data_IF_211822413976
#
_entry.id   IF_211822413976
#
_cell.length_a   1.000
_cell.length_b   1.000
_cell.length_c   1.000
_cell.angle_alpha   90.00
_cell.angle_beta   90.00
_cell.angle_gamma   90.00
#
_symmetry.space_group_name_H-M   'P 1'
#
loop_
_entity.id
_entity.type
_entity.pdbx_description
1 polymer ?
#
# COMPACT_ATOMS: atom_id res chain seq x y z
N UNK A 1 -7.16 -9.28 18.35
CA UNK A 1 -7.14 -9.32 17.51
C UNK A 1 -8.91 -9.79 16.86
N UNK A 2 -9.71 -9.42 17.99
CA UNK A 2 -10.99 -10.30 17.70
C UNK A 2 -12.59 -8.97 17.35
N UNK A 3 -11.98 -7.73 17.43
CA UNK A 3 -13.22 -6.85 16.92
C UNK A 3 -13.67 -6.55 15.81
N UNK A 4 -12.91 -6.94 14.83
CA UNK A 4 -13.22 -6.98 13.57
C UNK A 4 -12.79 -8.40 12.69
N UNK A 5 -13.95 -9.25 12.20
CA UNK A 5 -13.74 -10.49 11.61
C UNK A 5 -13.00 -10.65 10.17
N UNK A 6 -13.38 -9.50 9.24
CA UNK A 6 -13.06 -8.97 8.41
C UNK A 6 -11.42 -9.00 7.95
N UNK A 7 -10.42 -8.97 9.31
CA UNK A 7 -8.96 -8.62 9.17
C UNK A 7 -8.46 -9.90 8.82
N UNK A 8 -8.88 -11.12 9.07
CA UNK A 8 -8.30 -12.04 9.05
C UNK A 8 -8.44 -12.71 7.83
N UNK A 9 -9.04 -12.44 6.70
CA UNK A 9 -9.10 -12.72 5.53
C UNK A 9 -7.66 -11.84 4.73
N UNK A 10 -7.47 -10.65 4.80
CA UNK A 10 -6.83 -9.69 4.47
C UNK A 10 -5.33 -10.15 4.98
N UNK A 11 -5.26 -10.49 6.09
CA UNK A 11 -3.81 -10.90 6.66
C UNK A 11 -3.36 -12.48 5.92
N UNK A 12 -4.54 -13.20 5.47
CA UNK A 12 -4.32 -14.56 4.65
C UNK A 12 -3.61 -14.32 3.28
N UNK A 13 -4.14 -13.27 2.90
CA UNK A 13 -3.78 -13.05 1.71
C UNK A 13 -2.39 -12.28 1.09
N UNK A 14 -2.24 -11.45 2.47
CA UNK A 14 -0.95 -11.02 2.40
C UNK A 14 0.10 -12.33 2.30
N UNK A 15 -0.08 -13.17 3.72
CA UNK A 15 0.69 -14.12 3.68
C UNK A 15 0.84 -15.12 2.67
N UNK A 16 -0.13 -15.13 1.93
CA UNK A 16 -0.29 -16.25 0.74
C UNK A 16 0.82 -15.47 -0.51
N UNK A 17 0.37 -14.15 -0.59
CA UNK A 17 1.42 -13.13 -0.99
C UNK A 17 2.78 -13.32 -1.46
N UNK A 18 3.02 -12.90 -0.08
CA UNK A 18 4.35 -13.09 0.62
C UNK A 18 5.22 -14.39 0.36
N UNK A 19 4.46 -15.15 0.36
CA UNK A 19 4.90 -16.75 0.00
C UNK A 19 4.77 -17.04 -2.02
N UNK A 20 3.85 -16.44 -2.31
CA UNK A 20 4.12 -16.72 -3.79
C UNK A 20 5.19 -16.26 -4.04
N UNK A 21 5.56 -14.58 -4.20
CA UNK A 21 6.15 -13.74 -4.73
C UNK A 21 7.82 -14.10 -4.14
N UNK A 22 8.09 -14.68 -2.69
CA UNK A 22 8.91 -15.26 -2.05
C UNK A 22 9.92 -13.60 -1.48
N UNK A 23 8.84 -12.70 -0.86
CA UNK A 23 9.28 -11.47 0.03
C UNK A 23 9.61 -11.74 1.22
N UNK A 24 10.69 -11.23 1.07
CA UNK A 24 11.80 -11.02 3.15
C UNK A 24 11.04 -9.99 3.37
N UNK A 25 10.47 -9.92 4.65
CA UNK A 25 9.68 -9.25 5.49
C UNK A 25 11.10 -9.22 6.65
N UNK A 26 11.63 -10.37 6.87
CA UNK A 26 12.70 -10.25 8.27
C UNK A 26 13.20 -8.90 8.74
N UNK A 27 12.75 -7.70 8.02
CA UNK A 27 13.31 -6.66 8.72
C UNK A 27 12.38 -5.50 8.70
N UNK A 28 11.00 -5.95 8.86
CA UNK A 28 9.98 -5.61 9.03
C UNK A 28 8.85 -6.70 10.10
N UNK A 29 9.53 -7.56 11.12
CA UNK A 29 8.62 -8.31 11.68
C UNK A 29 7.15 -8.04 12.12
N UNK A 30 6.89 -6.46 12.30
CA UNK A 30 5.81 -6.10 12.90
C UNK A 30 4.50 -5.66 11.78
N UNK A 31 5.01 -6.43 10.57
CA UNK A 31 4.20 -5.54 9.16
C UNK A 31 2.76 -6.02 9.27
N UNK A 32 2.18 -6.74 10.42
CA UNK A 32 0.90 -7.57 10.32
C UNK A 32 0.14 -6.93 11.49
N UNK A 33 0.99 -5.90 12.32
CA UNK A 33 0.11 -4.95 13.24
C UNK A 33 0.01 -3.85 12.67
N UNK A 34 0.71 -3.39 11.60
CA UNK A 34 0.43 -2.50 11.06
C UNK A 34 -1.22 -2.10 9.76
N UNK A 35 -1.51 -3.10 9.46
CA UNK A 35 -2.46 -3.57 8.25
C UNK A 35 -3.95 -3.02 9.53
N UNK A 36 -4.69 -1.74 8.75
CA UNK A 36 -5.72 -1.09 9.63
C UNK A 36 -5.26 -0.24 10.29
N UNK A 37 -3.75 0.58 9.86
CA UNK A 37 -3.50 2.01 10.83
C UNK A 37 -3.15 3.17 9.53
N UNK A 38 -3.69 4.44 10.13
CA UNK A 38 -3.46 4.96 9.56
C UNK A 38 -2.01 5.69 9.31
N UNK A 39 -1.43 5.82 10.63
CA UNK A 39 0.01 6.54 10.60
C UNK A 39 -0.07 7.91 11.24
N UNK A 40 1.39 7.77 11.07
CA UNK A 40 1.74 9.61 11.03
C UNK A 40 2.08 10.32 9.85
N UNK A 41 2.44 11.52 9.70
CA UNK A 41 2.95 12.54 8.35
C UNK A 41 1.36 12.70 7.78
N UNK A 42 0.71 13.14 6.43
CA UNK A 42 -0.03 13.84 5.85
C UNK A 42 -0.98 12.61 5.90
N UNK A 43 -1.61 12.20 6.59
CA UNK A 43 -2.27 10.66 6.30
C UNK A 43 -3.44 11.07 7.61
N UNK A 44 -4.88 10.73 6.91
CA UNK A 44 -6.09 11.21 7.33
C UNK A 44 -7.01 9.98 7.27
N UNK A 45 -8.21 10.40 8.00
CA UNK A 45 -9.42 10.04 7.63
C UNK A 45 -10.59 11.21 7.61
N UNK A 46 -11.76 11.19 6.88
CA UNK A 46 -12.30 12.53 6.82
C UNK A 46 -13.80 11.91 6.40
N UNK A 47 -14.61 12.69 7.00
CA UNK A 47 -16.23 12.66 6.71
C UNK A 47 -15.96 13.94 5.53
N UNK A 48 -16.51 14.09 4.28
CA UNK A 48 -16.99 14.97 3.54
C UNK A 48 -18.40 15.14 3.13
N UNK A 49 -18.66 16.26 2.67
CA UNK A 49 -19.56 16.69 1.70
C UNK A 49 -19.83 17.31 0.60
N UNK A 50 -19.93 16.71 -1.04
CA UNK A 50 -19.96 17.38 -1.68
C UNK A 50 -20.88 17.82 -2.30
N UNK A 51 -20.98 18.98 -3.94
CA UNK A 51 -21.97 19.96 -3.99
C UNK A 51 -22.96 19.25 -4.14
N UNK A 52 -23.16 17.91 -4.45
CA UNK A 52 -24.86 17.18 -4.39
C UNK A 52 -25.28 17.15 -3.21
N UNK A 53 -24.56 17.43 -1.66
CA UNK A 53 -24.73 16.64 -0.40
C UNK A 53 -24.73 15.35 -0.66
N UNK A 54 -23.96 14.81 -1.31
CA UNK A 54 -23.23 13.40 -0.49
C UNK A 54 -22.20 12.94 0.01
N UNK A 55 -22.46 12.33 1.14
CA UNK A 55 -21.53 12.08 2.51
C UNK A 55 -20.51 10.80 1.57
N UNK A 56 -19.53 11.62 1.96
CA UNK A 56 -18.29 10.93 2.19
C UNK A 56 -17.15 10.83 2.48
N UNK A 57 -17.06 9.28 2.31
CA UNK A 57 -16.11 8.66 3.69
C UNK A 57 -14.67 8.55 3.17
N UNK A 58 -13.64 9.54 3.65
CA UNK A 58 -12.29 9.65 2.97
C UNK A 58 -11.14 9.17 3.64
N UNK A 59 -10.53 8.90 2.61
CA UNK A 59 -9.13 8.23 3.56
C UNK A 59 -8.10 8.49 2.68
N UNK A 60 -6.86 8.80 3.51
CA UNK A 60 -5.32 8.90 2.93
C UNK A 60 -4.53 8.01 3.14
N UNK A 61 -3.71 6.98 2.63
CA UNK A 61 -2.99 6.04 3.68
C UNK A 61 -2.02 5.51 2.53
N UNK A 62 -0.70 4.97 3.12
CA UNK A 62 -0.31 3.78 2.18
C UNK A 62 0.47 2.48 2.63
N UNK A 63 1.69 2.28 2.41
CA UNK A 63 1.90 0.94 2.73
C UNK A 63 3.01 1.01 4.20
N UNK A 64 2.46 1.69 4.80
CA UNK A 64 2.89 2.30 6.49
C UNK A 64 4.50 1.61 6.65
N UNK A 65 5.15 1.25 7.59
CA UNK A 65 6.76 1.55 7.77
C UNK A 65 6.68 0.07 7.21
N UNK A 66 6.45 -0.53 6.77
CA UNK A 66 6.93 -2.10 5.96
C UNK A 66 7.21 -1.67 4.17
N UNK A 67 6.59 -1.10 3.80
CA UNK A 67 6.55 -0.40 2.63
C UNK A 67 7.51 0.85 2.54
N UNK A 68 8.08 1.46 3.43
CA UNK A 68 9.18 2.42 3.86
C UNK A 68 10.23 1.76 4.02
N UNK A 69 10.37 0.56 4.35
CA UNK A 69 11.53 -0.35 4.62
C UNK A 69 12.27 -0.76 3.27
N UNK A 70 10.88 -1.38 2.72
CA UNK A 70 11.61 -2.05 1.69
C UNK A 70 11.73 -1.30 0.52
N UNK A 71 11.48 0.20 0.50
CA UNK A 71 11.84 1.49 -0.61
C UNK A 71 13.24 2.02 0.32
N UNK A 72 13.73 1.68 1.28
CA UNK A 72 15.12 2.14 1.71
C UNK A 72 16.42 1.34 1.17
N UNK A 73 15.81 -0.73 1.34
CA UNK A 73 16.43 -1.53 1.09
C UNK A 73 16.98 -1.63 -0.43
N UNK A 74 15.94 -1.06 -1.17
CA UNK A 74 15.88 -1.14 -3.11
C UNK A 74 16.94 0.08 -3.20
N UNK A 75 16.59 1.32 -2.70
CA UNK A 75 17.03 2.28 -3.21
C UNK A 75 18.74 2.62 -2.54
N UNK A 76 19.38 1.84 -1.62
CA UNK A 76 20.56 1.78 -1.15
C UNK A 76 21.12 0.76 -1.63
N UNK A 77 20.87 -0.67 -2.62
CA UNK A 77 21.07 -1.60 -3.50
C UNK A 77 21.04 -0.79 -4.77
N UNK A 78 20.18 0.48 -5.26
CA UNK A 78 20.53 0.60 -6.14
C UNK A 78 21.58 2.01 -6.04
N UNK A 79 22.04 2.66 -5.04
CA UNK A 79 22.95 3.33 -4.97
C UNK A 79 24.39 3.03 -4.88
N UNK A 80 24.36 1.50 -4.14
CA UNK A 80 25.78 0.80 -4.47
C UNK A 80 26.37 0.13 -5.67
N UNK A 81 24.67 -0.30 -6.82
CA UNK A 81 25.44 -0.88 -7.82
C UNK A 81 25.71 0.37 -8.74
N UNK A 82 24.99 1.74 -8.69
CA UNK A 82 25.29 3.02 -9.42
C UNK A 82 26.92 3.52 -9.07
N UNK A 83 27.08 3.26 -7.97
CA UNK A 83 28.62 3.85 -6.85
C UNK A 83 29.38 3.07 -7.53
N UNK A 84 29.15 1.66 -7.77
CA UNK A 84 30.51 0.82 -8.04
C UNK A 84 30.70 0.42 -9.72
N UNK A 85 29.26 1.02 -10.43
CA UNK A 85 30.26 1.25 -11.89
C UNK A 85 30.61 2.40 -12.35
N UNK A 86 31.72 1.96 -13.09
CA UNK A 86 32.89 3.70 -13.16
C UNK A 86 31.89 4.33 -14.31
N UNK A 87 31.01 3.68 -15.16
CA UNK A 87 30.31 3.96 -16.71
C UNK A 87 29.08 5.01 -16.13
N UNK A 88 28.72 4.19 -14.81
CA UNK A 88 27.44 5.04 -14.03
C UNK A 88 28.09 6.65 -14.01
N UNK A 89 27.09 7.08 -14.58
CA UNK A 89 27.29 9.04 -13.89
C UNK A 89 25.78 9.00 -13.95
N UNK A 90 25.36 9.58 -12.15
CA UNK A 90 24.21 9.74 -11.89
C UNK A 90 24.31 11.86 -11.64
N UNK A 91 23.84 12.28 -12.20
CA UNK A 91 23.48 13.62 -11.98
C UNK A 91 23.27 13.89 -10.62
N UNK A 92 22.01 13.18 -9.78
CA UNK A 92 22.46 13.08 -8.19
C UNK A 92 21.86 11.53 -7.65
N UNK A 93 22.26 11.49 -6.41
CA UNK A 93 22.55 9.98 -5.73
C UNK A 93 21.09 9.67 -6.08
N UNK A 94 20.13 10.77 -6.06
CA UNK A 94 18.39 10.19 -5.57
C UNK A 94 17.87 9.63 -6.81
N UNK A 95 18.75 9.60 -7.88
CA UNK A 95 18.34 9.15 -9.03
C UNK A 95 18.76 7.58 -9.47
N UNK A 96 19.50 6.72 -8.58
CA UNK A 96 19.86 5.80 -8.53
C UNK A 96 19.09 4.92 -8.57
N UNK A 97 19.14 3.90 -9.93
CA UNK A 97 18.45 2.96 -10.46
C UNK A 97 18.72 1.78 -10.82
N UNK A 98 17.83 0.37 -10.78
CA UNK A 98 18.23 -0.56 -11.00
C UNK A 98 18.23 -1.38 -12.59
N UNK A 99 19.08 -2.18 -12.80
CA UNK A 99 18.76 -2.51 -14.39
C UNK A 99 17.78 -3.68 -14.68
N UNK A 100 16.64 -3.42 -15.07
CA UNK A 100 15.96 -4.73 -15.82
C UNK A 100 16.64 -5.77 -16.40
N UNK A 101 16.13 -6.95 -16.29
CA UNK A 101 17.04 -8.21 -16.49
C UNK A 101 18.22 -8.74 -15.15
N UNK A 102 18.12 -7.89 -14.14
CA UNK A 102 18.90 -7.97 -12.89
C UNK A 102 18.27 -9.06 -11.98
N UNK A 103 18.96 -10.06 -10.94
CA UNK A 103 18.14 -10.74 -10.12
C UNK A 103 17.80 -9.45 -8.62
N UNK A 104 18.46 -8.16 -8.99
CA UNK A 104 17.81 -7.02 -7.99
C UNK A 104 16.62 -6.24 -8.35
N UNK A 105 16.63 -6.18 -9.97
CA UNK A 105 15.52 -5.67 -10.65
C UNK A 105 14.25 -6.69 -10.02
N UNK A 106 14.35 -7.78 -10.10
CA UNK A 106 13.61 -8.87 -9.99
C UNK A 106 12.72 -9.01 -8.77
N UNK A 107 13.85 -8.71 -7.72
CA UNK A 107 13.66 -8.82 -6.71
C UNK A 107 12.77 -7.57 -5.93
N UNK A 108 12.73 -6.27 -6.62
CA UNK A 108 12.53 -5.29 -6.59
C UNK A 108 11.05 -5.12 -6.44
N UNK A 109 10.88 -5.85 -8.08
CA UNK A 109 9.46 -5.92 -8.35
C UNK A 109 8.71 -6.53 -7.79
N UNK A 110 9.29 -7.80 -7.40
CA UNK A 110 8.21 -8.56 -6.46
C UNK A 110 7.66 -7.94 -5.12
N UNK A 111 8.88 -7.63 -4.12
CA UNK A 111 9.00 -6.82 -2.98
C UNK A 111 7.75 -5.53 -3.19
N UNK A 112 7.73 -4.86 -4.21
CA UNK A 112 6.95 -3.81 -4.78
C UNK A 112 5.51 -4.12 -5.08
N UNK A 113 5.15 -4.90 -5.88
CA UNK A 113 4.19 -5.36 -5.88
C UNK A 113 3.55 -6.46 -4.45
N UNK A 114 4.07 -6.50 -3.46
CA UNK A 114 3.53 -7.12 -1.93
C UNK A 114 3.39 -5.30 -1.40
N UNK A 115 4.16 -4.47 -1.61
CA UNK A 115 3.79 -3.29 -0.69
C UNK A 115 2.88 -2.46 -1.51
N UNK A 116 2.63 -2.77 -2.73
CA UNK A 116 1.23 -2.38 -3.34
C UNK A 116 -0.09 -2.57 -2.70
N UNK A 117 -0.03 -4.18 -2.80
CA UNK A 117 -1.45 -4.79 -2.47
C UNK A 117 -1.40 -4.38 -0.98
N UNK A 118 -0.36 -4.44 -0.02
CA UNK A 118 -0.59 -4.39 1.40
C UNK A 118 -1.06 -2.44 1.52
N UNK A 119 -0.52 -2.22 0.97
CA UNK A 119 -1.24 -0.43 0.67
C UNK A 119 -2.61 -0.20 0.68
N UNK A 120 -2.96 -1.45 -0.74
CA UNK A 120 -4.47 -1.42 -0.76
C UNK A 120 -5.06 -2.02 0.15
N UNK A 121 -4.71 -2.87 0.98
CA UNK A 121 -5.79 -3.71 1.42
C UNK A 121 -5.75 -2.95 3.07
N UNK A 122 -4.17 -2.41 3.54
CA UNK A 122 -4.70 -1.24 4.42
C UNK A 122 -5.24 -0.40 4.61
N UNK A 123 -5.89 0.01 3.00
CA UNK A 123 -6.80 1.35 2.95
C UNK A 123 -8.22 0.42 3.30
N UNK A 124 -8.36 -0.39 2.63
CA UNK A 124 -9.41 -1.42 2.54
C UNK A 124 -9.77 -1.97 3.72
N UNK A 125 -9.35 -2.26 4.78
CA UNK A 125 -9.07 -2.52 5.94
C UNK A 125 -9.71 -1.09 6.89
N UNK A 126 -9.18 0.30 6.72
CA UNK A 126 -9.54 1.49 7.57
C UNK A 126 -10.64 1.56 6.99
N UNK A 127 -11.32 1.81 5.59
CA UNK A 127 -12.36 1.79 5.15
C UNK A 127 -13.55 1.25 5.77
N UNK A 128 -13.64 -0.33 5.88
CA UNK A 128 -14.40 -1.35 6.18
C UNK A 128 -14.40 -1.16 7.48
N UNK A 129 -13.19 -0.48 8.51
CA UNK A 129 -13.95 0.01 10.10
C UNK A 129 -14.10 1.30 10.34
N UNK A 130 -14.06 1.98 9.06
CA UNK A 130 -14.79 3.58 9.24
C UNK A 130 -16.74 3.18 9.23
N UNK A 131 -16.92 2.53 8.08
CA UNK A 131 -17.74 2.30 7.60
C UNK A 131 -18.89 1.50 9.01
N UNK A 132 -18.02 0.69 9.01
CA UNK A 132 -18.45 0.01 10.94
C UNK A 132 -18.50 0.83 12.13
N UNK A 133 -18.10 1.97 12.50
CA UNK A 133 -18.38 2.52 13.25
C UNK A 133 -19.20 3.78 13.11
N UNK A 134 -19.29 4.02 11.76
CA UNK A 134 -20.35 4.75 11.41
C UNK A 134 -21.67 5.05 11.30
N UNK A 135 -21.19 2.97 10.83
CA UNK A 135 -23.56 2.56 10.81
C UNK A 135 -23.30 2.79 12.33
N UNK A 136 -22.73 1.92 13.20
CA UNK A 136 -22.81 1.95 14.60
C UNK A 136 -23.38 3.37 15.28
N UNK A 137 -22.68 4.18 15.16
CA UNK A 137 -23.21 5.97 15.49
C UNK A 137 -24.45 6.43 14.74
N UNK A 138 -24.62 5.56 13.62
CA UNK A 138 -25.92 6.26 12.64
C UNK A 138 -27.44 5.29 13.54
N UNK A 139 -26.83 3.95 14.08
CA UNK A 139 -27.99 3.40 14.40
C UNK A 139 -28.80 2.13 13.37
N UNK A 140 -27.26 2.02 12.05
CA UNK A 140 -27.68 1.67 11.03
C UNK A 140 -27.07 -0.18 10.73
N UNK A 141 -27.56 -0.65 9.68
CA UNK A 141 -26.64 -1.75 9.53
C UNK A 141 -25.27 -1.62 8.71
N UNK A 142 -23.86 -1.78 8.66
CA UNK A 142 -22.77 -1.39 8.20
C UNK A 142 -23.40 -1.48 6.14
N UNK A 143 -24.16 -2.21 5.50
CA UNK A 143 -24.55 -2.70 4.28
C UNK A 143 -25.47 -1.79 3.46
N UNK A 144 -25.83 -0.40 4.70
CA UNK A 144 -27.01 0.44 4.41
C UNK A 144 -25.49 1.32 4.47
N UNK A 145 -24.64 2.11 5.02
CA UNK A 145 -23.73 3.44 4.41
C UNK A 145 -23.00 3.18 3.53
N UNK A 146 -22.50 2.22 2.32
CA UNK A 146 -21.66 2.21 1.31
C UNK A 146 -22.72 1.96 0.14
N UNK A 147 -22.76 3.18 -0.24
CA UNK A 147 -22.84 2.95 -1.41
C UNK A 147 -22.22 3.00 -2.82
N UNK A 148 -20.94 3.51 -3.22
CA UNK A 148 -19.88 3.70 -3.65
C UNK A 148 -18.46 3.11 -3.14
N UNK A 149 -17.55 2.62 -3.90
CA UNK A 149 -16.46 2.41 -3.35
C UNK A 149 -15.32 2.67 -4.44
N UNK A 150 -14.46 3.91 -4.30
CA UNK A 150 -13.45 5.08 -5.36
C UNK A 150 -12.13 3.90 -4.26
N UNK A 151 -11.11 3.98 -5.03
CA UNK A 151 -9.31 3.90 -4.65
C UNK A 151 -8.50 4.12 -5.58
N UNK A 152 -8.18 5.46 -5.11
CA UNK A 152 -6.88 5.95 -6.43
C UNK A 152 -5.67 5.39 -5.26
N UNK A 153 -4.23 5.32 -6.64
CA UNK A 153 -2.94 4.94 -5.60
C UNK A 153 -2.26 6.04 -6.14
N UNK A 154 -1.59 6.62 -5.45
CA UNK A 154 -0.84 8.27 -5.46
C UNK A 154 0.75 7.62 -5.48
N UNK A 155 0.77 6.52 -5.31
CA UNK A 155 2.43 5.93 -5.88
C UNK A 155 2.42 4.83 -5.96
N UNK A 156 2.70 4.48 -7.28
CA UNK A 156 2.35 3.24 -8.17
C UNK A 156 3.42 3.31 -9.67
N UNK A 157 3.85 1.90 -9.82
CA UNK A 157 4.67 1.63 -10.78
C UNK A 157 4.22 0.47 -11.66
N UNK A 158 4.19 0.73 -12.34
CA UNK A 158 3.18 -0.84 -13.53
C UNK A 158 4.40 -1.28 -14.85
N UNK A 159 4.80 -2.22 -14.85
CA UNK A 159 5.78 -2.95 -16.39
C UNK A 159 4.32 -1.96 -17.23
N UNK A 160 5.43 -1.56 -18.25
CA UNK A 160 4.40 -1.39 -19.62
C UNK A 160 3.59 -2.42 -20.15
N UNK A 161 2.08 -1.55 -20.26
CA UNK A 161 1.41 -2.73 -21.17
C UNK A 161 0.34 -2.92 -19.51
N UNK A 162 0.40 -2.77 -18.24
CA UNK A 162 -0.59 -3.39 -16.98
C UNK A 162 -1.08 -2.61 -16.51
N UNK A 163 -1.59 -1.22 -17.38
CA UNK A 163 -2.58 -0.18 -16.94
C UNK A 163 -3.91 -0.72 -17.06
N UNK A 164 -4.31 -1.17 -15.66
CA UNK A 164 -5.93 -1.18 -15.36
C UNK A 164 -6.66 -0.15 -16.20
N UNK A 165 -7.60 -0.14 -16.88
CA UNK A 165 -8.87 0.72 -16.87
C UNK A 165 -8.80 1.98 -16.49
N UNK A 166 -8.62 2.72 -16.42
CA UNK A 166 -9.14 4.21 -15.51
C UNK A 166 -10.48 4.13 -14.88
N UNK A 167 -10.71 4.20 -13.31
CA UNK A 167 -11.63 4.33 -12.86
C UNK A 167 -12.98 5.09 -13.67
N UNK A 168 -14.05 4.43 -14.41
CA UNK A 168 -15.07 5.49 -15.29
C UNK A 168 -16.20 5.23 -14.07
#
# INVERSE_FOLDING_TARGET
MQRFPFTAKKHNELLELQAELDVDLSHSPKWMQQLGSLGGGNHFIELCVDLANTVWLFLHSGSRGVGNKIAQRHINIALQQCSGDPLTKLPNRDLAFLNEGTPEFDCYIRDLKWAQRFAYLNRAEMMDRFIHVFASWLGVQPQRVETERINCHHNYTAPPGSMEKPCG
#
